data_IF_162354186850
#
_entry.id   IF_162354186850
#
_cell.length_a   1.000
_cell.length_b   1.000
_cell.length_c   1.000
_cell.angle_alpha   90.00
_cell.angle_beta   90.00
_cell.angle_gamma   90.00
#
_symmetry.space_group_name_H-M   'P 1'
#
loop_
_entity.id
_entity.type
_entity.pdbx_description
1 polymer ?
#
# COMPACT_ATOMS: atom_id res chain seq x y z
N UNK A 1 -17.32 11.17 -9.79
CA UNK A 1 -16.00 11.47 -9.16
C UNK A 1 -15.85 10.98 -7.88
N UNK A 2 -15.40 9.66 -7.66
CA UNK A 2 -15.18 9.32 -6.29
C UNK A 2 -13.80 10.29 -5.57
N UNK A 3 -14.53 10.55 -4.57
CA UNK A 3 -13.16 11.39 -3.66
C UNK A 3 -12.13 10.71 -3.26
N UNK A 4 -11.20 10.70 -2.69
CA UNK A 4 -10.08 10.57 -2.40
C UNK A 4 -10.33 10.34 -1.22
N UNK A 5 -10.17 9.78 0.05
CA UNK A 5 -9.99 9.56 1.34
C UNK A 5 -8.76 10.40 1.74
N UNK A 6 -8.19 11.23 1.82
CA UNK A 6 -7.10 12.33 2.61
C UNK A 6 -6.48 12.04 4.03
N UNK A 7 -7.11 11.13 4.45
CA UNK A 7 -7.41 10.99 6.34
C UNK A 7 -5.98 11.07 6.60
N UNK A 8 -5.11 9.98 5.90
CA UNK A 8 -3.92 9.97 6.65
C UNK A 8 -2.78 10.74 5.31
N UNK A 9 -3.12 12.12 4.67
CA UNK A 9 -2.54 12.46 4.04
C UNK A 9 -2.71 14.18 4.77
N UNK A 10 -3.41 14.29 4.85
CA UNK A 10 -3.59 15.40 5.70
C UNK A 10 -2.68 16.13 7.04
N UNK A 11 -1.91 17.07 6.11
CA UNK A 11 -1.37 17.94 6.91
C UNK A 11 0.53 17.44 6.62
N UNK A 12 0.56 16.57 5.65
CA UNK A 12 1.67 16.86 4.18
C UNK A 12 2.04 16.90 3.74
N UNK A 13 0.89 18.24 3.36
CA UNK A 13 0.78 18.85 2.07
C UNK A 13 2.14 19.17 1.27
N UNK A 14 2.49 18.95 -0.09
CA UNK A 14 3.98 19.32 -0.65
C UNK A 14 4.92 18.29 -0.50
N UNK A 15 4.76 17.04 0.26
CA UNK A 15 5.42 16.04 0.71
C UNK A 15 4.37 14.69 -0.25
N UNK A 16 5.40 14.01 -0.78
CA UNK A 16 4.88 12.93 -1.88
C UNK A 16 3.77 11.68 -1.33
N UNK A 17 3.09 11.54 -1.91
CA UNK A 17 1.94 10.86 -1.76
C UNK A 17 1.60 9.65 -2.56
N UNK A 18 1.15 8.55 -1.44
CA UNK A 18 0.77 7.08 -2.57
C UNK A 18 -0.99 7.02 -2.43
N UNK A 19 -1.52 6.93 -3.32
CA UNK A 19 -2.67 6.86 -3.84
C UNK A 19 -3.26 5.61 -3.73
N UNK A 20 -3.25 4.85 -3.23
CA UNK A 20 -4.04 2.97 -3.32
C UNK A 20 -5.33 2.98 -3.97
N UNK A 21 -5.55 2.42 -4.66
CA UNK A 21 -6.67 2.52 -6.03
C UNK A 21 -7.41 0.54 -5.89
N UNK A 22 -8.58 0.64 -5.31
CA UNK A 22 -8.91 -0.33 -5.54
C UNK A 22 -10.58 -0.55 -6.89
N UNK A 23 -10.14 -1.20 -7.95
CA UNK A 23 -10.86 -1.32 -9.33
C UNK A 23 -12.00 -2.58 -9.28
N UNK A 24 -13.40 -2.43 -8.86
CA UNK A 24 -14.24 -3.38 -8.47
C UNK A 24 -14.40 -3.81 -9.78
N UNK A 25 -15.67 -4.83 -9.67
CA UNK A 25 -15.62 -5.54 -11.50
C UNK A 25 -17.09 -4.70 -11.73
N UNK A 26 -17.62 -3.87 -11.03
CA UNK A 26 -18.74 -2.77 -11.46
C UNK A 26 -18.20 -1.48 -11.88
N UNK A 27 -16.76 -1.16 -12.19
CA UNK A 27 -16.20 -0.12 -12.54
C UNK A 27 -15.85 0.81 -11.62
N UNK A 28 -16.56 0.70 -10.34
CA UNK A 28 -16.13 1.23 -9.17
C UNK A 28 -14.96 1.44 -8.46
N UNK A 29 -14.59 2.70 -7.92
CA UNK A 29 -13.09 2.68 -7.20
C UNK A 29 -13.30 2.93 -5.66
N UNK A 30 -12.47 2.46 -4.99
CA UNK A 30 -12.65 2.97 -3.49
C UNK A 30 -10.67 3.53 -3.52
N UNK A 31 -10.57 4.56 -2.94
CA UNK A 31 -8.86 5.39 -3.02
C UNK A 31 -8.85 5.78 -1.84
N UNK A 32 -7.60 5.98 -1.52
CA UNK A 32 -7.11 6.63 -0.03
C UNK A 32 -5.77 6.97 -0.21
N UNK A 33 -5.29 8.06 -0.13
CA UNK A 33 -3.94 8.97 -0.07
C UNK A 33 -3.02 8.45 1.29
N UNK A 34 -2.09 8.29 1.22
CA UNK A 34 -1.03 8.51 2.55
C UNK A 34 0.26 9.39 2.34
N UNK A 35 0.55 10.03 2.95
CA UNK A 35 1.96 10.01 3.22
C UNK A 35 2.52 9.18 3.25
N UNK A 36 3.90 9.39 2.17
CA UNK A 36 4.96 8.21 1.38
C UNK A 36 5.71 7.44 3.05
N UNK A 37 6.07 8.74 3.97
CA UNK A 37 6.68 8.04 4.86
C UNK A 37 5.98 7.32 6.28
N UNK A 38 4.47 7.42 6.16
CA UNK A 38 4.01 6.04 6.58
C UNK A 38 4.03 4.85 5.56
N UNK A 39 4.49 4.77 4.64
CA UNK A 39 4.51 3.31 3.81
C UNK A 39 6.09 3.09 3.78
N UNK A 40 6.94 4.00 3.94
CA UNK A 40 8.27 3.73 4.08
C UNK A 40 8.55 3.31 5.37
N UNK A 41 7.64 3.79 6.67
CA UNK A 41 8.06 3.24 8.12
C UNK A 41 7.31 1.55 8.22
N UNK A 42 5.95 1.20 7.56
CA UNK A 42 5.64 -0.26 7.27
C UNK A 42 6.60 -0.78 6.70
N UNK A 43 7.23 -0.18 5.61
CA UNK A 43 7.78 -1.44 4.17
C UNK A 43 9.19 -1.67 4.66
N UNK A 44 9.92 -0.83 6.07
CA UNK A 44 10.91 -1.27 6.53
C UNK A 44 10.94 -2.01 7.69
N UNK A 45 9.70 -2.89 7.93
CA UNK A 45 9.82 -3.59 8.80
C UNK A 45 9.64 -4.97 8.23
N UNK A 46 9.33 -5.22 7.02
CA UNK A 46 9.21 -6.34 6.17
C UNK A 46 10.66 -6.92 6.13
N UNK A 47 10.63 -8.13 6.56
CA UNK A 47 12.02 -8.94 6.55
C UNK A 47 12.09 -9.61 4.99
N UNK A 48 13.22 -9.36 4.18
CA UNK A 48 13.63 -10.10 3.24
C UNK A 48 13.33 -12.01 3.62
N UNK A 49 13.06 -12.91 2.78
CA UNK A 49 12.68 -14.30 2.39
C UNK A 49 13.73 -14.61 2.24
N UNK A 50 14.49 -16.36 2.38
CA UNK A 50 15.73 -16.95 2.00
C UNK A 50 16.12 -16.37 0.72
N UNK A 51 15.27 -15.91 -0.53
CA UNK A 51 15.85 -15.50 -1.85
C UNK A 51 15.85 -13.86 -2.51
N UNK A 52 15.42 -13.42 -0.84
CA UNK A 52 15.14 -12.10 -1.21
C UNK A 52 13.90 -11.28 -1.12
N UNK A 53 14.33 -10.04 -1.14
CA UNK A 53 13.05 -8.87 -1.17
C UNK A 53 11.57 -9.74 -2.20
N UNK A 54 10.33 -9.55 -2.05
CA UNK A 54 9.33 -9.98 -2.34
C UNK A 54 8.14 -9.26 -2.13
N UNK A 55 7.14 -9.29 -2.57
CA UNK A 55 5.65 -8.57 -2.37
C UNK A 55 6.07 -7.06 -2.77
N UNK A 56 5.73 -6.11 -1.82
CA UNK A 56 5.62 -4.55 -2.40
C UNK A 56 7.31 -4.39 -2.09
N UNK A 57 7.69 -4.98 -0.95
CA UNK A 57 8.61 -4.65 0.10
C UNK A 57 10.24 -5.03 -1.39
N UNK A 58 9.81 -5.89 -2.41
CA UNK A 58 10.86 -5.93 -3.46
C UNK A 58 10.53 -4.53 -4.63
N UNK A 59 9.24 -4.36 -4.78
CA UNK A 59 9.52 -3.16 -5.50
C UNK A 59 9.86 -1.63 -4.68
N UNK A 60 9.63 -1.64 -3.86
CA UNK A 60 10.37 -0.39 -2.78
C UNK A 60 11.86 -0.66 -3.34
N UNK A 61 12.53 -1.16 -2.20
CA UNK A 61 14.11 -1.15 -2.19
C UNK A 61 14.50 -0.82 -3.82
N UNK A 62 13.84 -1.61 -5.00
CA UNK A 62 14.55 -1.49 -6.02
C UNK A 62 14.37 -0.26 -6.69
N UNK A 63 13.39 0.46 -6.02
CA UNK A 63 12.85 1.63 -6.62
C UNK A 63 11.90 1.23 -8.51
N UNK A 64 11.14 0.49 -8.47
CA UNK A 64 10.65 -0.05 -9.44
C UNK A 64 9.74 0.11 -9.42
N UNK A 65 8.30 -0.36 -10.39
CA UNK A 65 6.62 -0.42 -10.19
C UNK A 65 6.14 1.02 -10.11
N UNK A 66 5.50 1.28 -8.82
CA UNK A 66 4.38 2.76 -9.01
C UNK A 66 6.07 4.14 -9.21
N UNK A 67 7.13 3.38 -8.99
CA UNK A 67 8.05 4.92 -9.20
C UNK A 67 8.66 4.98 -10.76
N UNK A 68 8.57 3.84 -11.40
CA UNK A 68 8.26 3.71 -13.31
C UNK A 68 7.19 4.09 -13.61
N UNK A 69 5.99 3.50 -13.20
CA UNK A 69 4.85 3.29 -14.32
C UNK A 69 3.37 4.44 -13.08
N UNK A 70 2.97 5.12 -13.30
CA UNK A 70 1.89 5.23 -12.33
C UNK A 70 0.35 5.50 -12.50
N UNK A 71 -0.56 5.13 -12.60
CA UNK A 71 -1.40 4.27 -12.03
C UNK A 71 -0.14 2.89 -11.98
N UNK A 72 0.49 2.32 -11.27
CA UNK A 72 0.97 0.99 -11.02
C UNK A 72 0.12 -0.01 -10.96
N UNK A 73 -0.48 -1.30 -11.01
CA UNK A 73 -0.80 -2.23 -10.78
C UNK A 73 -0.13 -3.25 -10.08
N UNK A 74 -0.91 -4.13 -8.90
CA UNK A 74 -0.35 -4.45 -7.88
C UNK A 74 -0.03 -5.81 -8.44
N UNK A 75 0.98 -6.42 -9.25
CA UNK A 75 1.56 -7.66 -9.69
C UNK A 75 0.99 -9.12 -8.73
N UNK A 76 2.23 -8.68 -7.50
CA UNK A 76 2.22 -9.54 -6.77
C UNK A 76 1.23 -9.65 -5.58
N UNK A 77 -0.29 -9.35 -5.80
CA UNK A 77 -0.83 -8.72 -4.08
C UNK A 77 -0.88 -9.46 -3.35
N UNK A 78 -1.44 -11.03 -3.62
CA UNK A 78 -1.32 -11.73 -2.95
C UNK A 78 -0.37 -12.54 -1.54
N UNK A 79 0.83 -12.33 -2.53
CA UNK A 79 2.61 -12.27 -2.01
C UNK A 79 2.48 -10.99 -0.85
N UNK A 80 2.30 -9.77 -1.65
CA UNK A 80 2.43 -8.57 -0.69
C UNK A 80 1.16 -8.00 0.44
N UNK A 81 0.02 -8.85 0.52
CA UNK A 81 -0.95 -9.42 1.31
C UNK A 81 -0.36 -10.20 2.52
N UNK A 82 0.42 -11.09 2.31
CA UNK A 82 1.01 -11.91 3.27
C UNK A 82 2.04 -11.22 3.61
N UNK A 83 3.26 -10.58 3.42
CA UNK A 83 3.96 -10.05 3.52
C UNK A 83 3.71 -9.03 4.99
N UNK A 84 3.00 -7.93 4.58
CA UNK A 84 2.46 -6.97 5.43
C UNK A 84 1.45 -7.43 6.20
N UNK A 85 0.84 -9.07 6.65
CA UNK A 85 0.36 -9.46 7.28
C UNK A 85 1.21 -10.04 8.81
N UNK A 86 2.40 -10.37 8.43
CA UNK A 86 3.40 -10.87 9.21
C UNK A 86 4.39 -9.87 10.01
N UNK A 87 4.03 -8.59 9.86
CA UNK A 87 4.40 -7.24 10.52
C UNK A 87 3.79 -7.29 11.61
N UNK A 88 4.97 -7.36 12.88
CA UNK A 88 4.04 -7.26 14.30
C UNK A 88 3.51 -6.00 14.30
N UNK A 89 2.58 -5.46 14.76
CA UNK A 89 1.41 -4.34 14.44
C UNK A 89 2.36 -3.79 16.10
N UNK A 90 2.03 -4.25 17.09
CA UNK A 90 2.55 -3.79 18.47
C UNK A 90 4.10 -2.84 18.10
N UNK A 91 5.09 -3.52 16.90
CA UNK A 91 6.25 -2.99 17.04
C UNK A 91 6.30 -1.73 16.29
N UNK A 92 5.16 -0.76 16.34
CA UNK A 92 4.50 0.74 16.28
C UNK A 92 4.48 1.30 17.12
N UNK A 93 5.22 2.51 17.03
CA UNK A 93 5.51 3.58 18.41
C UNK A 93 4.45 4.32 17.95
N UNK A 94 3.71 4.64 16.53
CA UNK A 94 2.67 5.55 16.22
C UNK A 94 1.66 4.66 15.69
N UNK A 95 0.62 5.32 16.28
CA UNK A 95 -0.79 4.35 16.00
C UNK A 95 -1.51 4.68 14.43
N UNK A 96 -1.22 5.90 14.33
CA UNK A 96 -1.66 5.97 12.64
C UNK A 96 -0.36 5.25 11.49
N UNK A 97 0.71 4.54 11.76
CA UNK A 97 1.33 3.79 11.25
C UNK A 97 0.68 2.16 10.94
N UNK A 98 0.21 2.18 12.19
CA UNK A 98 -0.44 0.93 12.69
C UNK A 98 -1.45 0.87 11.45
N UNK A 99 -2.65 2.22 11.38
CA UNK A 99 -3.93 2.31 10.94
C UNK A 99 -3.53 2.43 9.17
N UNK A 100 -2.47 2.95 8.93
CA UNK A 100 -2.32 2.84 7.48
C UNK A 100 -2.36 1.20 7.41
N UNK A 101 -0.91 0.48 7.85
CA UNK A 101 -1.04 -1.51 7.72
C UNK A 101 -2.22 -1.74 7.55
N UNK A 102 -3.36 -1.69 8.83
CA UNK A 102 -4.12 -2.62 8.71
C UNK A 102 -5.30 -2.18 7.78
N UNK A 103 -5.18 -0.53 6.71
CA UNK A 103 -5.82 0.11 6.17
C UNK A 103 -5.35 -0.68 4.48
N UNK A 104 -4.39 -0.79 4.38
CA UNK A 104 -3.89 -1.56 3.26
C UNK A 104 -4.06 -2.91 2.81
N UNK A 105 -3.95 -3.74 4.46
CA UNK A 105 -4.61 -5.00 4.29
C UNK A 105 -5.75 -5.34 4.26
N UNK A 106 -6.59 -4.26 4.49
CA UNK A 106 -8.05 -4.36 4.21
C UNK A 106 -8.36 -4.16 2.48
N UNK A 107 -7.51 -3.60 2.03
CA UNK A 107 -7.63 -3.48 0.48
C UNK A 107 -7.82 -4.47 -0.09
N UNK A 108 -6.07 -4.87 0.62
CA UNK A 108 -5.77 -6.21 -0.33
C UNK A 108 -6.59 -7.01 -0.31
N UNK A 109 -7.08 -7.46 1.17
CA UNK A 109 -7.83 -8.67 1.40
C UNK A 109 -9.22 -8.62 0.74
N UNK A 110 -9.82 -7.27 0.57
CA UNK A 110 -10.71 -7.40 -0.26
C UNK A 110 -10.89 -7.53 -1.63
N UNK A 111 -9.98 -7.05 -2.08
CA UNK A 111 -8.95 -7.22 -3.56
C UNK A 111 -9.06 -8.57 -3.97
N UNK A 112 -8.14 -9.59 -2.87
CA UNK A 112 -8.15 -11.02 -3.21
C UNK A 112 -9.80 -11.67 -2.89
N UNK A 113 -10.23 -11.17 -2.10
CA UNK A 113 -11.34 -12.29 -1.45
C UNK A 113 -12.48 -12.13 -2.80
N UNK A 114 -12.63 -10.67 -3.84
CA UNK A 114 -13.20 -10.32 -5.01
C UNK A 114 -12.59 -10.52 -6.41
N UNK A 115 -11.78 -10.78 -6.38
CA UNK A 115 -10.90 -11.43 -7.59
C UNK A 115 -10.43 -9.51 -8.51
N UNK A 116 -10.58 -8.77 -7.65
CA UNK A 116 -10.18 -7.45 -7.72
C UNK A 116 -9.12 -6.85 -7.82
N UNK A 117 -8.34 -6.05 -8.70
CA UNK A 117 -7.26 -4.87 -8.76
C UNK A 117 -7.11 -3.98 -8.07
N UNK A 118 -5.95 -3.76 -7.52
CA UNK A 118 -5.28 -2.77 -7.05
C UNK A 118 -4.37 -1.87 -7.28
N UNK A 119 -4.47 -0.57 -7.47
CA UNK A 119 -2.81 0.17 -8.28
C UNK A 119 -2.58 1.13 -7.29
N UNK A 120 -1.15 1.56 -7.94
CA UNK A 120 -0.55 2.55 -6.45
C UNK A 120 -0.25 3.44 -7.80
N UNK A 121 -0.64 4.68 -7.29
CA UNK A 121 0.39 6.07 -7.64
C UNK A 121 0.79 6.44 -6.99
N UNK A 122 2.23 7.24 -7.23
CA UNK A 122 3.03 7.92 -6.29
C UNK A 122 2.78 9.34 -6.97
N UNK A 123 2.48 10.26 -6.25
CA UNK A 123 2.47 11.89 -6.47
C UNK A 123 3.56 12.68 -6.21
#
# INVERSE_FOLDING_TARGET
>A
MNEINEEYYDGFEGEPEMIFTLVKSNGQKEEFGIWDGYFSTIIKKVKPKENGWTGLAYYYHLYIGWYDESPWMVENLIESYEQLKEIDIESFENDEDKKVLVKIICMFKKAIDNGEKVYISYE
#
